data_IF_096853575438
#
_entry.id   IF_096853575438
#
_cell.length_a   1.000
_cell.length_b   1.000
_cell.length_c   1.000
_cell.angle_alpha   90.00
_cell.angle_beta   90.00
_cell.angle_gamma   90.00
#
_symmetry.space_group_name_H-M   'P 1'
#
loop_
_entity.id
_entity.type
_entity.pdbx_description
1 polymer ?
#
# COMPACT_ATOMS: atom_id res chain seq x y z
N UNK A 1 12.72 23.13 -13.61
CA UNK A 1 12.67 22.68 -12.46
C UNK A 1 13.65 21.87 -11.54
N UNK A 2 14.40 22.33 -10.22
CA UNK A 2 14.87 21.83 -9.50
C UNK A 2 14.75 21.17 -8.21
N UNK A 3 14.60 19.93 -8.02
CA UNK A 3 14.07 19.02 -7.06
C UNK A 3 15.49 18.70 -6.20
N UNK A 4 15.10 18.83 -5.16
CA UNK A 4 15.85 18.25 -4.10
C UNK A 4 15.99 16.60 -4.17
N UNK A 5 17.26 16.04 -4.06
CA UNK A 5 16.93 14.68 -3.94
C UNK A 5 17.43 13.99 -2.43
N UNK A 6 18.28 14.72 -1.99
CA UNK A 6 18.67 14.74 -0.68
C UNK A 6 18.43 16.25 0.49
N UNK A 7 16.91 15.61 0.93
CA UNK A 7 16.57 16.70 1.79
C UNK A 7 17.35 16.79 3.25
N UNK A 8 18.21 16.21 3.81
CA UNK A 8 18.43 16.35 4.70
C UNK A 8 18.98 17.46 5.24
N UNK A 9 19.89 18.40 4.78
CA UNK A 9 20.26 19.28 4.67
C UNK A 9 19.81 20.84 4.80
N UNK A 10 18.25 20.46 4.26
CA UNK A 10 17.61 21.35 3.80
C UNK A 10 17.04 21.40 5.26
N UNK A 11 16.82 20.04 5.38
CA UNK A 11 15.36 19.50 6.54
C UNK A 11 16.19 20.26 7.90
N UNK A 12 17.61 20.18 8.42
CA UNK A 12 18.20 20.38 9.15
C UNK A 12 18.57 22.02 9.25
N UNK A 13 18.82 22.57 8.59
CA UNK A 13 18.73 23.99 8.63
C UNK A 13 17.34 24.81 8.82
N UNK A 14 16.55 24.19 7.91
CA UNK A 14 15.17 24.85 7.69
C UNK A 14 14.24 24.55 8.78
N UNK A 15 14.39 23.07 9.27
CA UNK A 15 13.17 22.36 10.05
C UNK A 15 14.16 22.43 11.44
N UNK A 16 15.31 21.98 11.42
CA UNK A 16 15.47 21.01 13.21
C UNK A 16 16.36 22.75 13.75
N UNK A 17 16.71 23.67 13.03
CA UNK A 17 17.50 24.88 13.59
C UNK A 17 16.44 25.62 14.29
N UNK A 18 15.46 25.24 14.15
CA UNK A 18 14.60 26.52 14.58
C UNK A 18 13.83 25.80 16.14
N UNK A 19 13.83 24.70 16.24
CA UNK A 19 13.62 24.87 17.91
C UNK A 19 14.48 23.24 18.27
N UNK A 20 14.36 23.62 20.17
CA UNK A 20 15.46 23.05 20.92
C UNK A 20 15.23 21.73 20.71
N UNK A 21 13.45 21.65 21.28
CA UNK A 21 12.78 20.06 21.00
C UNK A 21 11.76 20.19 19.24
N UNK A 22 11.63 18.73 19.55
CA UNK A 22 11.10 18.36 18.23
C UNK A 22 10.09 17.32 18.76
N UNK A 23 9.04 17.36 18.20
CA UNK A 23 8.36 15.91 18.05
C UNK A 23 7.67 15.82 16.53
N UNK A 24 7.96 14.30 16.26
CA UNK A 24 7.49 13.70 14.91
C UNK A 24 6.69 12.90 15.23
N UNK A 25 5.46 13.16 14.68
CA UNK A 25 4.06 12.45 14.95
C UNK A 25 3.63 11.00 13.38
N UNK A 26 2.90 10.55 13.21
CA UNK A 26 2.20 9.72 12.16
C UNK A 26 1.82 8.48 12.66
N UNK A 27 0.71 8.13 11.91
CA UNK A 27 0.50 6.36 12.34
C UNK A 27 1.20 5.95 11.37
N UNK A 28 1.82 5.92 10.58
CA UNK A 28 3.22 4.92 9.79
C UNK A 28 4.02 5.60 9.66
N UNK A 29 5.12 5.91 10.62
CA UNK A 29 6.63 6.19 10.29
C UNK A 29 7.06 5.29 9.95
N UNK A 30 7.12 3.88 9.78
CA UNK A 30 7.47 2.59 9.18
C UNK A 30 8.67 2.25 10.14
N UNK A 31 9.88 1.86 9.22
CA UNK A 31 11.19 1.75 10.15
C UNK A 31 11.77 3.20 10.83
N UNK A 32 12.08 2.87 12.06
CA UNK A 32 12.70 4.34 12.37
C UNK A 32 14.08 4.56 11.76
N UNK A 33 14.49 3.96 11.90
CA UNK A 33 16.27 4.02 11.56
C UNK A 33 16.36 4.64 9.98
N UNK A 34 15.58 4.02 9.19
CA UNK A 34 15.45 4.75 7.76
C UNK A 34 14.92 5.98 8.08
N UNK A 35 13.57 6.30 8.49
CA UNK A 35 12.92 7.32 8.71
C UNK A 35 14.07 8.88 9.17
N UNK A 36 14.61 8.31 10.55
CA UNK A 36 15.77 9.31 11.39
C UNK A 36 16.92 9.80 10.09
N UNK A 37 17.36 8.74 9.54
CA UNK A 37 18.38 8.95 8.44
C UNK A 37 17.93 9.64 6.88
N UNK A 38 16.39 9.09 6.47
CA UNK A 38 16.22 10.08 5.73
C UNK A 38 15.45 11.72 6.20
N UNK A 39 14.88 12.18 7.57
CA UNK A 39 15.09 13.08 8.34
C UNK A 39 16.41 13.79 8.45
N UNK A 40 17.35 13.42 8.61
CA UNK A 40 18.29 13.77 9.24
C UNK A 40 18.41 14.43 10.52
N UNK A 41 17.87 13.10 11.52
CA UNK A 41 17.74 13.52 12.55
C UNK A 41 19.02 12.05 13.04
N UNK A 42 19.96 12.74 14.21
CA UNK A 42 20.95 11.96 14.62
C UNK A 42 20.39 11.26 15.56
N UNK A 43 19.62 12.05 16.76
CA UNK A 43 19.57 11.72 17.58
C UNK A 43 18.00 11.74 18.17
N UNK A 44 16.76 10.73 18.47
CA UNK A 44 15.77 10.41 18.85
C UNK A 44 15.14 9.34 19.64
N UNK A 45 14.18 9.53 20.44
CA UNK A 45 13.64 8.73 21.67
C UNK A 45 12.39 8.49 20.20
N UNK A 46 12.20 6.78 19.54
CA UNK A 46 11.46 6.41 19.20
C UNK A 46 10.25 5.75 20.21
N UNK A 47 8.79 6.23 20.02
CA UNK A 47 7.80 6.05 20.67
C UNK A 47 6.60 5.41 19.81
N UNK A 48 6.73 3.82 20.20
CA UNK A 48 5.20 3.60 19.30
C UNK A 48 4.07 2.75 20.35
N UNK A 49 2.94 3.52 20.33
CA UNK A 49 1.77 3.51 20.99
C UNK A 49 0.87 2.12 20.22
N UNK A 50 0.93 1.12 21.03
CA UNK A 50 -0.22 -0.01 20.73
C UNK A 50 -1.37 0.74 20.00
N UNK A 51 -1.74 0.17 19.49
CA UNK A 51 -3.61 0.28 18.66
C UNK A 51 -4.72 -0.94 19.48
N UNK A 52 -5.84 -0.54 20.15
CA UNK A 52 -6.59 -1.51 20.11
C UNK A 52 -7.37 -2.52 19.46
N UNK A 53 -6.83 -2.43 18.02
CA UNK A 53 -6.92 -3.31 17.02
C UNK A 53 -6.68 -4.86 17.06
N UNK A 54 -7.89 -5.63 17.20
CA UNK A 54 -7.81 -7.07 17.22
C UNK A 54 -7.18 -7.77 15.74
N UNK A 55 -5.94 -7.98 15.96
CA UNK A 55 -4.53 -8.24 14.48
C UNK A 55 -5.26 -9.42 14.00
N UNK A 56 -5.90 -10.47 15.02
CA UNK A 56 -6.55 -11.74 14.44
C UNK A 56 -7.74 -11.51 12.95
N UNK A 57 -8.66 -10.03 13.36
CA UNK A 57 -9.34 -10.17 12.76
C UNK A 57 -8.93 -9.44 11.22
N UNK A 58 -7.66 -9.19 10.89
CA UNK A 58 -7.26 -8.58 10.30
C UNK A 58 -5.69 -8.74 9.80
N UNK A 59 -6.18 -10.65 9.06
CA UNK A 59 -5.02 -10.92 8.41
C UNK A 59 -4.51 -10.70 7.24
N UNK A 60 -3.36 -10.33 6.92
CA UNK A 60 -2.48 -10.67 5.42
C UNK A 60 -1.86 -11.61 5.45
N UNK A 61 -2.57 -12.52 4.14
CA UNK A 61 -2.56 -13.54 3.31
C UNK A 61 -1.78 -12.82 2.04
N UNK A 62 -0.57 -13.35 2.52
CA UNK A 62 0.98 -13.29 1.07
C UNK A 62 1.25 -14.80 0.47
N UNK A 63 0.71 -14.62 -0.93
CA UNK A 63 0.98 -15.12 -2.29
C UNK A 63 2.19 -15.71 -2.42
N UNK A 64 2.80 -16.35 -2.35
CA UNK A 64 4.59 -15.95 -2.64
C UNK A 64 4.52 -16.87 -3.44
N UNK A 65 3.71 -16.37 -5.06
CA UNK A 65 4.28 -17.55 -6.34
C UNK A 65 4.85 -16.89 -7.27
N UNK A 66 4.27 -15.60 -7.62
CA UNK A 66 4.20 -15.06 -8.81
C UNK A 66 4.81 -13.38 -8.94
N UNK A 67 6.66 -13.50 -9.28
CA UNK A 67 6.80 -12.06 -9.36
C UNK A 67 6.56 -11.09 -10.15
N UNK A 68 5.87 -10.12 -9.81
CA UNK A 68 5.69 -8.69 -10.72
C UNK A 68 6.58 -7.75 -11.12
N UNK A 69 8.07 -8.45 -11.28
CA UNK A 69 9.20 -7.53 -11.68
C UNK A 69 9.19 -7.33 -12.81
N UNK A 70 10.25 -5.98 -13.27
CA UNK A 70 10.01 -6.16 -14.66
C UNK A 70 10.89 -7.23 -15.32
N UNK A 71 11.33 -7.53 -15.39
CA UNK A 71 11.52 -9.35 -16.30
C UNK A 71 10.82 -10.25 -16.14
N UNK A 72 9.86 -10.20 -14.85
CA UNK A 72 9.01 -11.54 -14.69
C UNK A 72 7.90 -11.13 -15.26
N UNK A 73 6.99 -9.61 -15.21
CA UNK A 73 5.88 -9.43 -14.99
C UNK A 73 4.48 -9.98 -16.27
N UNK A 74 5.17 -10.34 -17.51
CA UNK A 74 4.52 -10.64 -18.46
C UNK A 74 4.18 -12.16 -18.15
N UNK A 75 5.30 -13.29 -17.86
CA UNK A 75 4.55 -14.50 -17.65
C UNK A 75 3.92 -14.74 -16.19
N UNK A 76 3.74 -13.60 -15.33
CA UNK A 76 3.08 -13.79 -13.92
C UNK A 76 1.39 -13.28 -14.22
N UNK A 77 1.77 -11.95 -14.66
CA UNK A 77 0.46 -11.13 -14.87
C UNK A 77 -0.80 -12.35 -15.28
N UNK A 78 -1.44 -13.25 -16.20
CA UNK A 78 -2.48 -14.02 -16.44
C UNK A 78 -2.63 -14.53 -15.01
N UNK A 79 -1.75 -15.11 -14.34
CA UNK A 79 -1.26 -15.95 -13.30
C UNK A 79 -2.02 -15.16 -11.94
N UNK A 80 -1.36 -14.07 -11.84
CA UNK A 80 -1.42 -13.37 -10.78
C UNK A 80 -3.22 -12.60 -10.98
N UNK A 81 -3.63 -12.48 -12.00
CA UNK A 81 -5.25 -12.52 -12.51
C UNK A 81 -6.02 -13.20 -12.37
N UNK A 82 -5.98 -14.66 -12.53
CA UNK A 82 -6.35 -15.87 -11.82
C UNK A 82 -6.19 -16.10 -10.43
N UNK A 83 -5.92 -16.02 -9.76
CA UNK A 83 -5.43 -15.90 -7.99
C UNK A 83 -6.97 -14.30 -7.84
N UNK A 84 -6.40 -13.41 -8.20
CA UNK A 84 -7.47 -12.11 -8.18
C UNK A 84 -8.80 -12.73 -8.33
N UNK A 85 -8.74 -13.43 -9.33
CA UNK A 85 -10.49 -13.66 -10.18
C UNK A 85 -10.85 -14.97 -8.33
N UNK A 86 -10.01 -15.53 -8.30
CA UNK A 86 -10.30 -16.47 -7.18
C UNK A 86 -10.48 -16.18 -6.33
N UNK A 87 -9.92 -15.12 -5.71
CA UNK A 87 -10.14 -14.03 -4.46
C UNK A 87 -11.46 -12.82 -4.43
N UNK A 88 -12.29 -12.73 -5.81
CA UNK A 88 -12.91 -12.15 -5.75
C UNK A 88 -14.34 -13.22 -5.28
N UNK A 89 -13.73 -14.16 -5.99
CA UNK A 89 -15.02 -15.53 -5.85
C UNK A 89 -14.77 -16.09 -4.64
N UNK A 90 -14.09 -15.46 -3.67
CA UNK A 90 -14.46 -15.87 -2.06
C UNK A 90 -14.68 -15.43 -1.27
N UNK A 91 -15.00 -14.02 -2.02
CA UNK A 91 -16.03 -12.88 -1.16
C UNK A 91 -17.17 -12.64 -2.17
N UNK A 92 -17.73 -13.44 -2.23
CA UNK A 92 -19.43 -13.05 -3.05
C UNK A 92 -19.94 -12.38 -2.07
N UNK A 93 -20.55 -11.26 -2.62
CA UNK A 93 -21.44 -10.49 -1.82
C UNK A 93 -20.67 -9.19 -0.90
N UNK A 94 -19.46 -9.26 -1.11
CA UNK A 94 -19.07 -8.58 0.11
C UNK A 94 -17.84 -7.39 -0.91
N UNK A 95 -17.98 -6.08 -0.33
CA UNK A 95 -17.03 -5.41 -1.19
C UNK A 95 -15.53 -5.51 -0.44
N UNK A 96 -14.73 -4.80 -1.90
CA UNK A 96 -13.67 -4.90 -1.39
C UNK A 96 -12.38 -4.03 -2.29
N UNK A 97 -11.78 -4.21 -1.86
CA UNK A 97 -10.57 -2.50 -2.91
C UNK A 97 -9.17 -3.31 -3.73
N UNK A 98 -8.96 -3.24 -5.00
CA UNK A 98 -7.86 -4.07 -5.89
C UNK A 98 -6.60 -2.34 -5.67
N UNK A 99 -5.29 -2.76 -5.12
CA UNK A 99 -4.59 -1.83 -5.05
C UNK A 99 -3.54 -1.95 -6.48
N UNK A 100 -3.23 -1.73 -7.44
CA UNK A 100 -3.16 -2.00 -8.68
C UNK A 100 -1.69 -1.71 -9.23
N UNK A 101 -1.22 -0.08 -8.61
CA UNK A 101 -0.07 0.37 -8.73
C UNK A 101 0.19 0.74 -10.04
N UNK A 102 -0.43 0.91 -10.63
CA UNK A 102 -0.52 1.61 -12.14
C UNK A 102 -1.51 1.26 -12.84
N UNK A 103 -1.77 2.82 -13.76
CA UNK A 103 -3.07 2.34 -14.95
C UNK A 103 -2.97 1.09 -16.07
N UNK A 104 -1.59 1.13 -15.97
CA UNK A 104 -1.44 -0.32 -17.09
C UNK A 104 -1.82 -1.37 -16.17
N UNK A 105 -1.97 -1.50 -15.01
CA UNK A 105 -2.52 -2.99 -14.42
C UNK A 105 -3.95 -2.58 -14.00
N UNK A 106 -4.22 -1.56 -14.03
CA UNK A 106 -5.69 -1.69 -13.46
C UNK A 106 -6.77 -1.47 -14.80
N UNK A 107 -6.04 -1.21 -16.00
CA UNK A 107 -6.80 -1.32 -17.55
C UNK A 107 -6.62 -2.97 -17.97
N UNK A 108 -5.56 -3.62 -17.38
CA UNK A 108 -5.73 -5.13 -17.70
C UNK A 108 -6.48 -5.56 -16.94
N UNK A 109 -6.78 -5.48 -15.78
CA UNK A 109 -7.91 -6.09 -15.01
C UNK A 109 -8.97 -5.78 -15.30
N UNK A 110 -9.30 -4.76 -15.95
CA UNK A 110 -10.72 -4.13 -16.05
C UNK A 110 -11.43 -5.14 -17.35
N UNK A 111 -10.10 -5.36 -18.55
CA UNK A 111 -10.06 -5.97 -19.62
C UNK A 111 -10.13 -7.76 -19.25
N UNK A 112 -9.57 -8.18 -18.49
CA UNK A 112 -9.39 -9.85 -18.77
C UNK A 112 -9.94 -10.12 -17.26
N UNK A 113 -10.37 -9.55 -16.46
CA UNK A 113 -11.04 -10.03 -15.50
C UNK A 113 -12.15 -10.96 -15.18
N UNK A 114 -12.73 -12.14 -15.11
CA UNK A 114 -14.03 -12.33 -15.13
C UNK A 114 -14.97 -12.15 -14.11
N UNK A 115 -14.87 -11.02 -13.08
CA UNK A 115 -15.77 -10.14 -12.17
C UNK A 115 -15.92 -8.52 -12.60
N UNK A 116 -15.90 -8.53 -14.16
CA UNK A 116 -15.78 -7.35 -14.64
C UNK A 116 -16.63 -6.42 -14.19
N UNK A 117 -17.94 -7.12 -13.60
CA UNK A 117 -19.48 -6.42 -13.34
C UNK A 117 -19.69 -5.99 -12.12
N UNK A 118 -18.45 -6.71 -11.69
CA UNK A 118 -18.15 -5.93 -9.70
C UNK A 118 -17.57 -5.15 -9.79
N UNK A 119 -16.39 -4.72 -10.79
CA UNK A 119 -15.34 -3.69 -10.70
C UNK A 119 -15.72 -2.59 -10.85
N UNK A 120 -15.51 -1.47 -10.33
CA UNK A 120 -15.45 0.13 -10.34
C UNK A 120 -14.20 0.71 -10.36
N UNK A 121 -13.87 0.88 -11.48
CA UNK A 121 -12.20 1.91 -11.56
C UNK A 121 -12.75 3.41 -11.95
N UNK A 122 -11.61 4.37 -12.16
CA UNK A 122 -11.73 5.43 -12.45
C UNK A 122 -10.52 6.07 -12.99
N UNK A 123 -10.44 6.91 -13.74
CA UNK A 123 -9.68 7.34 -15.31
C UNK A 123 -8.53 8.34 -14.78
N UNK A 124 -9.12 9.31 -14.39
CA UNK A 124 -8.38 10.74 -13.46
C UNK A 124 -9.02 10.97 -12.00
N UNK A 125 -8.63 12.00 -11.17
CA UNK A 125 -8.91 12.33 -10.03
C UNK A 125 -10.25 12.89 -10.39
N UNK A 126 -10.81 13.52 -10.84
CA UNK A 126 -12.29 13.85 -10.78
C UNK A 126 -13.24 13.16 -10.83
N UNK A 127 -13.25 12.16 -11.50
CA UNK A 127 -14.03 10.81 -11.60
C UNK A 127 -13.88 10.43 -10.10
N UNK A 128 -12.67 10.30 -9.61
CA UNK A 128 -12.36 9.03 -8.11
C UNK A 128 -13.96 9.47 -7.30
N UNK A 129 -14.50 10.57 -7.07
CA UNK A 129 -15.44 10.97 -6.22
C UNK A 129 -16.26 10.12 -6.66
N UNK A 130 -17.25 10.57 -7.71
CA UNK A 130 -18.38 9.30 -8.73
C UNK A 130 -17.64 8.41 -8.53
N UNK A 131 -16.92 7.78 -8.85
CA UNK A 131 -16.41 5.90 -8.61
C UNK A 131 -16.80 5.42 -7.06
N UNK A 132 -16.25 6.45 -5.92
CA UNK A 132 -16.44 6.49 -4.75
C UNK A 132 -18.13 6.77 -4.51
N UNK A 133 -18.82 7.14 -4.55
CA UNK A 133 -20.19 7.22 -4.29
C UNK A 133 -20.73 5.90 -5.29
N UNK A 134 -20.54 5.52 -6.26
CA UNK A 134 -20.87 3.88 -7.06
C UNK A 134 -20.50 3.00 -6.32
N UNK A 135 -19.38 2.57 -5.72
CA UNK A 135 -19.01 1.89 -5.13
C UNK A 135 -19.40 1.74 -3.82
N UNK A 136 -19.76 2.70 -2.83
CA UNK A 136 -20.47 2.62 -1.76
C UNK A 136 -22.38 2.30 -1.91
N UNK A 137 -23.01 2.58 -2.82
CA UNK A 137 -23.94 2.52 -3.86
C UNK A 137 -24.19 0.98 -3.82
N UNK A 138 -23.21 0.19 -4.62
CA UNK A 138 -23.42 -1.32 -5.73
C UNK A 138 -22.88 -2.17 -4.15
N UNK A 139 -23.77 -3.45 -4.09
CA UNK A 139 -23.46 -4.37 -3.19
C UNK A 139 -22.31 -4.77 -3.40
N UNK A 140 -21.52 -5.66 -3.18
CA UNK A 140 -20.37 -6.33 -3.70
C UNK A 140 -19.37 -5.73 -4.57
N UNK A 141 -19.69 -4.21 -5.20
CA UNK A 141 -18.35 -3.82 -6.04
C UNK A 141 -16.93 -4.08 -5.38
N UNK A 142 -16.10 -4.28 -6.11
CA UNK A 142 -14.56 -4.27 -6.26
C UNK A 142 -14.41 -2.37 -6.70
N UNK A 143 -13.44 -1.68 -5.34
CA UNK A 143 -13.16 -0.87 -6.80
C UNK A 143 -11.51 -0.88 -6.98
N UNK A 144 -11.14 -0.92 -8.16
CA UNK A 144 -9.84 -0.92 -8.86
C UNK A 144 -9.41 0.56 -9.08
N UNK A 145 -8.21 0.70 -8.68
CA UNK A 145 -7.10 1.61 -8.74
C UNK A 145 -5.86 1.89 -8.50
N UNK A 146 -5.06 2.46 -9.05
CA UNK A 146 -3.20 2.62 -8.93
C UNK A 146 -3.06 3.26 -7.82
N UNK A 147 -4.03 4.47 -7.03
CA UNK A 147 -3.67 4.97 -5.99
C UNK A 147 -4.95 5.51 -4.99
N UNK A 148 -5.85 4.00 -4.84
CA UNK A 148 -6.70 4.29 -3.78
C UNK A 148 -6.28 4.10 -2.51
N UNK A 149 -4.52 4.22 -1.89
CA UNK A 149 -4.16 3.90 -0.76
C UNK A 149 -4.32 5.31 0.04
N UNK A 150 -4.38 6.94 -1.14
CA UNK A 150 -4.69 7.99 -0.18
C UNK A 150 -6.42 8.47 -0.17
N UNK A 151 -6.55 8.75 1.06
CA UNK A 151 -7.61 9.77 1.33
C UNK A 151 -8.93 8.73 1.50
N UNK A 152 -8.62 7.52 1.22
CA UNK A 152 -9.94 6.79 1.58
C UNK A 152 -9.93 6.18 3.21
N UNK A 153 -11.46 6.50 3.39
CA UNK A 153 -11.99 5.29 4.56
C UNK A 153 -13.10 4.72 4.23
N UNK A 154 -12.71 3.58 4.64
CA UNK A 154 -13.00 2.58 3.95
C UNK A 154 -13.42 1.18 5.14
N UNK A 155 -13.81 1.74 6.15
CA UNK A 155 -14.68 1.17 7.21
C UNK A 155 -15.84 0.03 7.55
N UNK A 156 -15.85 -1.09 8.02
CA UNK A 156 -17.09 -1.68 8.26
C UNK A 156 -17.01 -2.22 6.76
N UNK A 157 -18.50 -2.84 6.46
CA UNK A 157 -18.94 -3.36 5.22
C UNK A 157 -18.63 -2.87 4.27
N UNK A 158 -18.26 -1.50 3.54
CA UNK A 158 -17.43 -0.60 2.81
C UNK A 158 -15.74 -1.83 1.89
N UNK A 159 -14.93 -1.92 2.85
CA UNK A 159 -14.18 -3.15 2.34
C UNK A 159 -13.68 -4.37 3.47
N UNK A 160 -14.17 -5.52 3.27
CA UNK A 160 -14.19 -6.69 3.45
C UNK A 160 -13.39 -7.40 3.64
N UNK A 161 -12.52 -7.22 2.00
CA UNK A 161 -11.37 -7.51 1.53
C UNK A 161 -10.54 -6.22 0.65
N UNK A 162 -9.14 -6.55 0.47
CA UNK A 162 -8.16 -5.87 -0.25
C UNK A 162 -6.83 -6.52 -0.73
N UNK A 163 -6.55 -6.24 -2.25
CA UNK A 163 -6.03 -6.88 -2.56
C UNK A 163 -4.87 -5.96 -3.62
N UNK A 164 -3.56 -6.26 -2.76
CA UNK A 164 -2.06 -5.90 -3.52
C UNK A 164 -1.95 -6.71 -4.67
N UNK A 165 -2.22 -6.06 -5.95
CA UNK A 165 -2.07 -7.15 -6.81
C UNK A 165 -0.70 -6.66 -7.02
N UNK A 166 0.27 -5.80 -7.12
CA UNK A 166 1.14 -5.02 -6.96
C UNK A 166 2.12 -4.85 -6.14
N UNK A 167 3.56 -4.98 -5.14
CA UNK A 167 3.76 -4.60 -4.36
C UNK A 167 3.70 -2.71 -4.49
N UNK A 168 3.78 -1.82 -3.70
CA UNK A 168 3.34 -0.49 -4.35
C UNK A 168 4.64 0.64 -4.02
N UNK A 169 5.67 -0.09 -4.97
CA UNK A 169 6.44 0.61 -5.26
C UNK A 169 6.72 1.93 -6.05
N UNK A 170 7.26 3.30 -5.40
CA UNK A 170 7.16 4.45 -6.28
C UNK A 170 7.39 3.98 -7.85
N UNK A 171 6.91 5.05 -8.50
CA UNK A 171 7.03 4.77 -10.14
C UNK A 171 8.79 5.30 -9.95
N UNK A 172 9.49 4.40 -10.70
CA UNK A 172 10.35 4.71 -11.73
C UNK A 172 10.05 5.15 -13.33
N UNK A 173 9.83 5.51 -13.74
CA UNK A 173 8.88 6.84 -15.24
C UNK A 173 9.84 8.08 -14.03
N UNK A 174 9.45 8.00 -13.14
CA UNK A 174 10.32 9.64 -12.69
C UNK A 174 11.73 9.72 -12.31
N UNK A 175 12.61 10.79 -13.15
CA UNK A 175 13.10 10.74 -12.95
C UNK A 175 14.23 11.00 -11.80
N UNK A 176 13.06 11.60 -10.88
CA UNK A 176 13.33 12.23 -9.58
C UNK A 176 13.41 10.91 -8.53
N UNK A 177 12.35 9.67 -8.98
CA UNK A 177 12.64 8.61 -8.02
C UNK A 177 13.63 7.87 -8.55
N UNK A 178 14.28 7.65 -9.87
CA UNK A 178 15.44 7.12 -9.87
C UNK A 178 16.09 7.71 -9.05
N UNK A 179 16.48 8.73 -9.06
CA UNK A 179 17.90 9.63 -8.59
C UNK A 179 17.62 9.57 -7.09
N UNK A 180 16.27 9.52 -6.47
CA UNK A 180 16.40 9.11 -5.17
C UNK A 180 16.87 7.23 -4.85
N UNK A 181 16.11 6.69 -5.44
CA UNK A 181 16.93 5.51 -5.53
C UNK A 181 18.20 5.23 -5.49
N UNK A 182 18.95 5.83 -6.20
CA UNK A 182 20.29 5.63 -6.88
C UNK A 182 21.07 5.98 -5.28
N UNK A 183 21.02 7.19 -5.00
CA UNK A 183 21.51 8.11 -4.10
C UNK A 183 20.72 7.82 -2.65
N UNK A 184 19.43 7.22 -2.36
CA UNK A 184 18.97 7.01 -0.88
C UNK A 184 18.36 5.80 -1.12
N UNK A 185 18.78 4.73 -1.17
CA UNK A 185 18.54 3.07 -1.53
C UNK A 185 16.93 2.72 -0.21
N UNK A 186 17.79 3.09 0.90
CA UNK A 186 16.84 3.38 1.86
C UNK A 186 15.43 3.81 2.54
N UNK A 187 15.59 4.76 1.43
CA UNK A 187 14.45 5.68 1.33
C UNK A 187 13.28 4.77 0.16
N UNK A 188 13.71 4.19 -1.14
CA UNK A 188 12.84 3.53 -1.35
C UNK A 188 12.21 2.30 -0.83
N UNK A 189 12.74 1.46 -0.36
CA UNK A 189 12.43 0.65 0.64
C UNK A 189 11.01 1.13 1.56
N UNK A 190 12.06 2.32 2.37
CA UNK A 190 11.05 2.79 3.71
C UNK A 190 9.45 3.57 3.03
N UNK A 191 9.57 4.54 1.85
CA UNK A 191 8.23 4.77 1.29
C UNK A 191 7.44 3.52 0.86
N UNK A 192 8.16 2.81 -0.09
CA UNK A 192 7.29 1.19 -0.47
C UNK A 192 6.66 0.77 0.88
N UNK A 193 7.58 0.28 1.76
CA UNK A 193 6.68 -0.33 3.22
C UNK A 193 5.87 0.66 3.40
N UNK A 194 5.68 2.29 4.03
CA UNK A 194 5.07 3.13 4.44
C UNK A 194 4.06 2.77 3.79
N UNK A 195 4.17 3.37 1.98
CA UNK A 195 3.07 3.16 1.38
C UNK A 195 2.00 1.85 1.14
N UNK A 196 2.37 0.67 1.23
CA UNK A 196 2.17 -0.61 2.28
C UNK A 196 0.89 -0.66 3.81
N UNK A 197 1.76 0.17 4.75
CA UNK A 197 1.30 -0.03 6.01
C UNK A 197 -0.06 1.13 5.75
N UNK A 198 0.29 1.70 5.17
CA UNK A 198 -0.88 3.31 4.93
C UNK A 198 -2.17 2.10 4.20
N UNK A 199 -2.05 1.30 3.11
CA UNK A 199 -2.94 0.55 2.01
C UNK A 199 -3.68 -0.15 3.30
N UNK A 200 -2.78 -1.20 4.10
CA UNK A 200 -3.34 -2.24 4.99
C UNK A 200 -4.74 -1.43 6.39
N UNK A 201 -4.01 -0.13 6.57
CA UNK A 201 -4.51 0.60 7.52
C UNK A 201 -5.87 1.14 6.86
N UNK A 202 -6.16 0.74 5.79
CA UNK A 202 -7.57 1.46 4.94
C UNK A 202 -8.91 0.85 5.40
N UNK A 203 -9.22 -0.37 5.30
CA UNK A 203 -10.40 -1.38 5.89
C UNK A 203 -10.43 -2.16 6.78
N UNK A 204 -9.22 -1.48 8.10
CA UNK A 204 -9.87 -1.85 9.56
C UNK A 204 -9.54 -0.26 10.70
N UNK A 205 -10.63 0.15 11.18
CA UNK A 205 -11.06 1.08 11.84
C UNK A 205 -10.93 1.45 13.41
N UNK A 206 -11.56 -0.20 13.17
CA UNK A 206 -11.62 -0.19 14.63
C UNK A 206 -11.68 -1.62 15.77
N UNK A 207 -11.39 -1.92 16.87
CA UNK A 207 -11.48 -2.97 17.34
C UNK A 207 -12.47 -4.41 17.15
N UNK A 208 -13.22 -3.65 16.50
CA UNK A 208 -14.47 -4.60 16.17
C UNK A 208 -14.73 -5.12 14.72
N UNK A 209 -13.84 -4.44 13.88
CA UNK A 209 -13.90 -4.58 12.59
C UNK A 209 -13.20 -5.07 11.87
N UNK A 210 -12.75 -5.82 11.04
CA UNK A 210 -12.73 -6.83 10.15
C UNK A 210 -12.58 -6.37 8.97
N UNK A 211 -10.98 -7.13 8.54
CA UNK A 211 -10.86 -7.31 6.72
C UNK A 211 -9.26 -8.24 6.51
N UNK A 212 -9.92 -8.88 5.42
CA UNK A 212 -8.48 -9.47 4.97
C UNK A 212 -7.77 -9.03 3.88
N UNK A 213 -6.42 -8.77 4.17
CA UNK A 213 -5.61 -7.80 3.31
C UNK A 213 -4.80 -9.20 2.12
N UNK A 214 -4.90 -9.83 0.87
CA UNK A 214 -4.08 -10.44 -0.17
C UNK A 214 -3.01 -9.54 -0.83
N UNK A 215 -1.64 -10.37 -0.28
CA UNK A 215 -0.55 -9.57 -1.43
C UNK A 215 -0.43 -10.75 -2.57
N UNK A 216 -0.56 -10.28 -3.62
CA UNK A 216 -0.17 -11.20 -4.68
C UNK A 216 0.89 -11.22 -5.43
N UNK A 217 1.81 -10.06 -5.21
CA UNK A 217 3.21 -9.84 -5.73
C UNK A 217 4.02 -10.85 -5.11
N UNK A 218 4.96 -11.95 -5.18
CA UNK A 218 6.38 -12.49 -4.56
C UNK A 218 7.64 -11.82 -4.27
N UNK A 219 7.43 -10.55 -4.67
CA UNK A 219 8.60 -9.41 -4.67
C UNK A 219 8.37 -8.86 -3.42
N UNK A 220 6.78 -8.80 -2.34
CA UNK A 220 6.75 -8.21 -1.28
C UNK A 220 8.12 -8.98 -0.35
N UNK A 221 8.20 -10.19 -0.48
CA UNK A 221 9.29 -10.94 0.21
C UNK A 221 10.57 -10.07 0.90
N UNK A 222 10.96 -9.60 -0.04
CA UNK A 222 11.93 -8.07 0.27
C UNK A 222 11.80 -7.24 1.40
N UNK A 223 10.82 -7.10 1.52
CA UNK A 223 9.48 -6.02 2.38
C UNK A 223 9.66 -6.25 3.43
N UNK A 224 9.33 -7.90 3.91
CA UNK A 224 8.98 -8.04 5.17
C UNK A 224 9.72 -7.50 6.62
N UNK A 225 11.03 -7.82 6.04
CA UNK A 225 12.18 -7.24 6.85
C UNK A 225 11.49 -5.35 6.99
N UNK A 226 11.54 -4.92 6.47
CA UNK A 226 11.06 -3.76 6.56
C UNK A 226 10.34 -3.38 7.40
N UNK A 227 9.07 -4.07 7.33
CA UNK A 227 7.43 -4.26 7.91
C UNK A 227 7.35 -4.06 9.81
N UNK A 228 6.94 -3.23 10.52
CA UNK A 228 7.24 -3.56 11.94
C UNK A 228 6.43 -4.83 12.39
N UNK A 229 6.72 -5.33 13.69
CA UNK A 229 6.98 -6.60 14.34
C UNK A 229 5.25 -6.99 14.17
N UNK A 230 4.09 -6.07 14.82
CA UNK A 230 2.72 -6.11 14.43
C UNK A 230 2.02 -6.60 13.60
N UNK A 231 2.53 -5.61 12.48
CA UNK A 231 2.38 -6.20 11.61
C UNK A 231 2.76 -7.60 10.36
N UNK A 232 3.96 -7.77 11.09
CA UNK A 232 4.26 -8.80 10.34
C UNK A 232 3.98 -9.76 10.98
N UNK A 233 3.56 -10.24 12.59
CA UNK A 233 2.49 -11.12 13.10
C UNK A 233 1.28 -11.65 12.20
N UNK A 234 0.54 -10.80 11.64
CA UNK A 234 -0.70 -10.65 10.92
C UNK A 234 -0.30 -11.49 9.63
N UNK A 235 1.03 -11.48 8.86
CA UNK A 235 1.21 -11.89 7.88
C UNK A 235 1.03 -13.69 7.81
N UNK A 236 0.32 -14.29 6.73
CA UNK A 236 0.13 -15.47 6.66
C UNK A 236 0.57 -15.79 5.43
N UNK A 237 1.98 -16.32 5.14
CA UNK A 237 2.75 -16.97 3.83
C UNK A 237 1.49 -18.43 3.34
N UNK A 238 1.42 -18.25 1.92
CA UNK A 238 1.17 -19.14 1.54
C UNK A 238 1.97 -19.25 0.15
N UNK A 239 2.60 -20.95 -0.09
CA UNK A 239 3.28 -21.07 -1.31
C UNK A 239 2.90 -21.29 -2.77
#
# INVERSE_FOLDING_TARGET
>A
VFTCIEEQWLIRKHLHAKANFKVFMSATIGDPASYMKIMGIENAKFIRLSNDFNYDKSPIVFINKYRMSMREKETSLPKVLEMLDKIIDKHKGQRGVIHCGSYEFMNYIMAKSKHTFRLINYENSKDKADALELFKKKESAVLVGPSILEGLDLKDDISRFQIFFKVPYPSLNSPHIKAKMKYMPDWYDWKTSVSFLQGVGRSVRSKDDWAVTYMLDACFRTLISKVPKDIKSRIKMIE
#
